data_IF_738926056635
#
_entry.id   IF_738926056635
#
_cell.length_a   1.000
_cell.length_b   1.000
_cell.length_c   1.000
_cell.angle_alpha   90.00
_cell.angle_beta   90.00
_cell.angle_gamma   90.00
#
_symmetry.space_group_name_H-M   'P 1'
#
loop_
_entity.id
_entity.type
_entity.pdbx_description
1 polymer ?
#
# COMPACT_ATOMS: atom_id res chain seq x y z
N UNK A 1 -8.92 -11.75 -5.52
CA UNK A 1 -9.02 -10.22 -4.48
C UNK A 1 -10.83 -10.26 -4.31
N UNK A 2 -11.02 -10.06 -3.17
CA UNK A 2 -12.64 -9.91 -2.82
C UNK A 2 -12.90 -8.08 -2.58
N UNK A 3 -13.33 -7.48 -3.52
CA UNK A 3 -13.95 -6.31 -3.18
C UNK A 3 -15.27 -5.97 -2.79
N UNK A 4 -15.86 -5.87 -1.66
CA UNK A 4 -17.31 -5.34 -1.52
C UNK A 4 -17.62 -4.20 -2.24
N UNK A 5 -18.49 -4.11 -2.98
CA UNK A 5 -19.24 -3.18 -3.40
C UNK A 5 -20.46 -2.27 -3.37
N UNK A 6 -20.35 -1.11 -3.09
CA UNK A 6 -21.63 -0.44 -2.64
C UNK A 6 -23.12 -1.29 -2.35
N UNK A 7 -23.35 -1.37 -1.30
CA UNK A 7 -24.81 -1.16 -0.63
C UNK A 7 -25.64 -0.42 -1.53
N UNK A 8 -26.53 -0.90 -2.53
CA UNK A 8 -27.38 0.22 -3.17
C UNK A 8 -28.81 0.50 -1.92
N UNK A 9 -29.02 1.24 -1.34
CA UNK A 9 -30.06 1.65 -0.49
C UNK A 9 -31.59 1.13 -1.29
N UNK A 10 -31.66 1.42 -2.26
CA UNK A 10 -32.80 0.63 -3.20
C UNK A 10 -33.40 -0.69 -3.05
N UNK A 11 -32.40 -1.76 -3.19
CA UNK A 11 -32.11 -3.02 -2.64
C UNK A 11 -31.83 -3.66 -1.71
N UNK A 12 -32.17 -3.78 -0.61
CA UNK A 12 -31.51 -4.69 1.02
C UNK A 12 -30.81 -5.90 0.35
N UNK A 13 -31.08 -6.37 -0.72
CA UNK A 13 -30.70 -7.50 -1.03
C UNK A 13 -29.92 -7.93 -2.42
N UNK A 14 -29.97 -6.65 -2.43
CA UNK A 14 -28.63 -6.76 -3.66
C UNK A 14 -26.99 -6.11 -2.88
N UNK A 15 -26.45 -7.14 -2.06
CA UNK A 15 -25.29 -7.12 -1.65
C UNK A 15 -24.23 -8.43 -3.09
N UNK A 16 -23.47 -7.64 -3.69
CA UNK A 16 -22.53 -8.36 -4.34
C UNK A 16 -21.06 -7.55 -3.75
N UNK A 17 -20.66 -9.08 -3.82
CA UNK A 17 -18.85 -9.08 -3.93
C UNK A 17 -18.00 -8.89 -5.46
N UNK A 18 -17.53 -8.26 -5.22
CA UNK A 18 -16.91 -8.51 -6.93
C UNK A 18 -15.22 -9.02 -7.10
N UNK A 19 -15.03 -10.47 -7.01
CA UNK A 19 -13.99 -11.13 -7.09
C UNK A 19 -13.36 -10.37 -8.55
N UNK A 20 -11.80 -10.79 -8.65
CA UNK A 20 -11.14 -10.37 -10.02
C UNK A 20 -11.12 -11.96 -9.94
N UNK A 21 -11.21 -12.49 -11.30
CA UNK A 21 -10.49 -13.44 -11.84
C UNK A 21 -9.74 -13.52 -13.05
N UNK A 22 -8.64 -13.62 -13.43
CA UNK A 22 -8.22 -13.58 -14.38
C UNK A 22 -7.88 -12.29 -14.59
N UNK A 23 -8.19 -11.03 -14.17
CA UNK A 23 -7.53 -9.73 -14.42
C UNK A 23 -9.28 -9.23 -14.58
N UNK A 24 -10.57 -9.93 -15.07
CA UNK A 24 -11.87 -9.57 -15.36
C UNK A 24 -12.34 -9.66 -13.45
N UNK A 25 -13.37 -8.24 -13.49
CA UNK A 25 -14.02 -8.58 -12.48
C UNK A 25 -15.35 -9.53 -12.66
N UNK A 26 -16.20 -10.04 -12.13
CA UNK A 26 -17.07 -10.53 -11.54
C UNK A 26 -18.40 -9.81 -10.34
N UNK A 27 -19.32 -9.90 -10.54
CA UNK A 27 -20.19 -9.53 -9.20
C UNK A 27 -20.79 -11.32 -9.14
N UNK A 28 -20.60 -11.10 -7.78
CA UNK A 28 -21.11 -12.37 -7.19
C UNK A 28 -21.92 -12.27 -5.70
N UNK A 29 -23.33 -12.39 -6.00
CA UNK A 29 -24.03 -12.19 -5.17
C UNK A 29 -23.48 -12.71 -3.86
N UNK A 30 -23.95 -11.85 -2.43
CA UNK A 30 -23.51 -12.51 -1.25
C UNK A 30 -24.40 -13.77 -0.83
N UNK A 31 -25.41 -13.97 -1.31
CA UNK A 31 -26.09 -15.12 -1.17
C UNK A 31 -25.91 -16.49 -1.82
N UNK A 32 -24.56 -16.15 -2.82
CA UNK A 32 -24.00 -17.44 -3.37
C UNK A 32 -22.22 -17.46 -2.87
N UNK A 33 -21.89 -16.46 -2.31
CA UNK A 33 -20.29 -16.66 -1.69
C UNK A 33 -20.07 -17.43 -0.78
N UNK A 34 -21.36 -18.69 0.32
CA UNK A 34 -21.29 -19.86 0.80
C UNK A 34 -21.43 -21.05 -0.07
N UNK A 35 -20.89 -20.74 -1.61
CA UNK A 35 -20.79 -22.18 -2.48
C UNK A 35 -19.19 -21.90 -3.09
N UNK A 36 -18.47 -20.37 -2.43
CA UNK A 36 -17.28 -20.77 -2.94
C UNK A 36 -16.41 -21.45 -1.80
N UNK A 37 -15.42 -22.02 -2.91
CA UNK A 37 -14.61 -22.69 -1.37
C UNK A 37 -13.27 -21.59 -1.39
N UNK A 38 -12.61 -21.01 -0.16
CA UNK A 38 -11.82 -20.55 -0.50
C UNK A 38 -10.60 -20.97 0.58
N UNK A 39 -9.49 -21.10 -0.46
CA UNK A 39 -8.23 -21.76 0.10
C UNK A 39 -7.47 -20.79 0.70
N UNK A 40 -6.88 -20.59 1.69
CA UNK A 40 -5.99 -19.84 2.44
C UNK A 40 -4.42 -19.62 1.35
N UNK A 41 -4.32 -18.41 0.71
CA UNK A 41 -3.15 -18.40 -0.06
C UNK A 41 -2.16 -17.58 1.08
N UNK A 42 -0.85 -18.44 0.87
CA UNK A 42 0.35 -18.08 1.70
C UNK A 42 0.67 -17.13 0.58
N UNK A 43 1.48 -16.01 1.93
CA UNK A 43 2.08 -14.32 1.75
C UNK A 43 2.75 -14.84 0.75
N UNK A 44 3.61 -15.58 -0.32
CA UNK A 44 4.28 -15.30 -1.47
C UNK A 44 3.88 -15.28 -2.12
N UNK A 45 2.90 -16.76 -2.32
CA UNK A 45 1.38 -16.75 -3.47
C UNK A 45 0.64 -15.41 -3.58
N UNK A 46 0.11 -14.76 -2.74
CA UNK A 46 -0.28 -13.40 -2.56
C UNK A 46 0.51 -12.35 -3.02
N UNK A 47 1.83 -12.35 -2.90
CA UNK A 47 2.91 -11.40 -3.14
C UNK A 47 3.22 -11.51 -4.55
N UNK A 48 3.33 -12.57 -5.19
CA UNK A 48 3.72 -13.20 -6.78
C UNK A 48 2.13 -12.85 -7.05
N UNK A 49 1.24 -13.05 -7.38
CA UNK A 49 -0.05 -12.80 -7.29
C UNK A 49 -0.33 -11.12 -7.86
N UNK A 50 0.45 -10.10 -7.10
CA UNK A 50 0.33 -8.80 -6.85
C UNK A 50 1.31 -7.94 -8.02
N UNK A 51 2.40 -8.86 -7.54
CA UNK A 51 3.40 -8.48 -8.91
C UNK A 51 3.18 -8.67 -10.20
N UNK A 52 2.28 -9.87 -10.63
CA UNK A 52 1.98 -10.28 -11.99
C UNK A 52 1.33 -9.33 -12.20
N UNK A 53 0.17 -8.62 -11.63
CA UNK A 53 -1.19 -7.91 -11.65
C UNK A 53 -0.57 -6.62 -12.15
N UNK A 54 0.18 -6.27 -10.81
CA UNK A 54 0.92 -4.92 -11.37
C UNK A 54 1.97 -4.55 -12.76
N UNK A 55 2.91 -6.01 -13.35
CA UNK A 55 3.13 -5.77 -14.45
C UNK A 55 2.54 -6.05 -15.55
N UNK A 56 1.44 -6.62 -15.59
CA UNK A 56 0.74 -6.72 -16.27
C UNK A 56 -0.25 -4.85 -16.39
N UNK A 57 -0.54 -4.21 -15.49
CA UNK A 57 -0.94 -3.23 -15.95
C UNK A 57 -0.48 -1.54 -16.15
N UNK A 58 1.09 -2.36 -16.15
CA UNK A 58 2.41 -1.94 -16.76
C UNK A 58 2.33 -1.97 -18.29
N UNK A 59 2.43 -3.22 -18.61
CA UNK A 59 2.06 -3.47 -19.75
C UNK A 59 1.14 -2.98 -20.80
N UNK A 60 0.15 -2.85 -20.17
CA UNK A 60 -0.79 -2.10 -20.62
C UNK A 60 -0.86 -0.56 -21.48
N UNK A 61 -0.83 -0.05 -20.02
CA UNK A 61 -0.68 1.08 -19.90
C UNK A 61 0.61 2.57 -20.37
N UNK A 62 0.60 3.12 -21.55
CA UNK A 62 1.63 3.73 -21.90
C UNK A 62 2.89 4.56 -21.28
N UNK A 63 4.25 3.72 -21.45
CA UNK A 63 5.22 3.49 -20.88
C UNK A 63 6.00 4.86 -20.72
N UNK A 64 5.81 5.05 -21.71
CA UNK A 64 6.47 6.98 -21.05
C UNK A 64 5.94 7.93 -20.38
N UNK A 65 4.20 8.42 -20.50
CA UNK A 65 3.89 9.16 -19.21
C UNK A 65 4.15 8.71 -17.87
N UNK A 66 3.58 7.70 -17.30
CA UNK A 66 3.65 6.68 -16.52
C UNK A 66 4.97 7.22 -15.73
N UNK A 67 6.23 7.16 -16.75
CA UNK A 67 7.55 7.28 -15.91
C UNK A 67 7.99 8.67 -15.90
N UNK A 68 7.48 9.40 -16.64
CA UNK A 68 7.63 10.77 -16.12
C UNK A 68 7.14 11.36 -14.95
N UNK A 69 6.35 10.95 -14.89
CA UNK A 69 4.66 11.41 -14.07
C UNK A 69 5.47 10.42 -12.26
N UNK A 70 6.13 9.59 -12.38
CA UNK A 70 6.71 8.68 -11.57
C UNK A 70 7.86 9.64 -10.77
N UNK A 71 9.09 10.30 -11.94
CA UNK A 71 10.23 10.74 -11.25
C UNK A 71 9.63 12.54 -10.69
N UNK A 72 8.55 12.99 -11.32
CA UNK A 72 7.42 13.95 -10.73
C UNK A 72 7.41 13.79 -9.52
N UNK A 73 6.69 13.10 -9.33
CA UNK A 73 5.99 12.44 -7.54
C UNK A 73 7.30 12.46 -6.94
N UNK A 74 8.50 11.50 -7.29
CA UNK A 74 9.67 11.00 -6.73
C UNK A 74 10.44 12.46 -5.96
N UNK A 75 10.50 13.46 -6.93
CA UNK A 75 11.37 14.69 -6.59
C UNK A 75 10.41 15.41 -5.86
N UNK A 76 8.74 15.55 -5.97
CA UNK A 76 7.87 15.95 -4.90
C UNK A 76 7.76 15.62 -3.70
N UNK A 77 8.48 13.93 -3.65
CA UNK A 77 8.14 13.20 -2.17
C UNK A 77 9.69 13.66 -1.60
N UNK A 78 10.88 13.38 -2.48
CA UNK A 78 12.20 14.37 -1.70
C UNK A 78 11.99 15.36 -1.63
N UNK A 79 11.55 16.33 -2.17
CA UNK A 79 11.49 18.00 -1.63
C UNK A 79 11.08 18.13 -0.37
N UNK A 80 9.68 17.31 -0.45
CA UNK A 80 8.74 17.43 1.16
C UNK A 80 9.76 16.66 2.18
N UNK A 81 10.33 15.81 1.64
CA UNK A 81 11.02 15.20 3.08
C UNK A 81 12.14 16.20 3.85
N UNK A 82 13.11 16.85 2.23
CA UNK A 82 13.60 17.68 2.42
C UNK A 82 13.09 18.86 3.62
N UNK A 83 11.64 19.20 3.59
CA UNK A 83 11.50 20.56 4.02
C UNK A 83 10.93 19.88 5.73
N UNK A 84 10.76 18.81 5.72
CA UNK A 84 10.60 18.27 7.35
C UNK A 84 11.72 18.07 7.60
N UNK A 85 13.08 17.48 7.34
CA UNK A 85 14.31 17.54 8.01
C UNK A 85 14.93 19.08 8.34
N UNK A 86 14.54 20.19 7.23
CA UNK A 86 15.32 21.15 7.47
C UNK A 86 14.22 22.04 8.26
N UNK A 87 12.87 21.80 9.04
CA UNK A 87 11.95 22.18 9.82
C UNK A 87 12.09 21.54 11.29
N UNK A 88 13.03 20.77 11.57
CA UNK A 88 13.51 19.66 12.51
C UNK A 88 12.24 18.89 12.81
N UNK A 89 11.35 18.55 11.73
CA UNK A 89 9.96 17.53 12.42
C UNK A 89 10.44 16.41 11.88
N UNK A 90 11.38 15.25 11.69
CA UNK A 90 11.95 14.26 11.59
C UNK A 90 12.51 13.91 12.79
N UNK A 91 11.99 12.73 13.50
CA UNK A 91 12.28 12.13 15.17
C UNK A 91 13.81 11.32 14.48
N UNK A 92 14.75 12.01 14.97
CA UNK A 92 16.40 11.20 14.37
C UNK A 92 16.61 10.42 15.93
N UNK A 93 16.19 9.08 15.94
CA UNK A 93 16.30 7.96 16.73
C UNK A 93 16.59 6.78 15.70
N UNK A 94 17.34 6.32 15.42
CA UNK A 94 17.56 5.47 14.34
C UNK A 94 17.17 3.76 14.73
N UNK A 95 17.19 3.80 16.32
CA UNK A 95 16.35 2.32 16.81
C UNK A 95 15.17 2.34 16.62
N UNK A 96 14.81 3.33 16.54
CA UNK A 96 13.32 3.48 16.57
C UNK A 96 12.56 3.00 15.14
N UNK A 97 13.15 3.67 14.26
CA UNK A 97 13.31 3.59 12.86
C UNK A 97 13.64 2.54 12.21
N UNK A 98 14.96 2.14 12.91
CA UNK A 98 15.37 0.40 12.73
C UNK A 98 13.95 -0.94 12.86
N UNK A 99 13.36 -1.08 14.33
CA UNK A 99 12.77 -1.43 14.74
C UNK A 99 11.25 -1.34 13.72
N UNK A 100 10.70 -0.44 13.17
CA UNK A 100 9.62 -0.31 12.57
C UNK A 100 10.13 -0.62 10.72
N UNK A 101 11.23 -0.43 10.22
CA UNK A 101 11.75 -0.64 9.76
C UNK A 101 11.92 -2.11 9.32
N UNK A 102 12.03 -2.93 10.43
CA UNK A 102 12.65 -4.51 10.58
C UNK A 102 10.98 -5.37 10.86
N UNK A 103 9.71 -4.53 10.68
CA UNK A 103 8.83 -4.93 11.10
C UNK A 103 7.72 -5.20 9.60
N UNK A 104 8.69 -3.98 9.12
CA UNK A 104 7.48 -3.48 7.41
C UNK A 104 8.59 -4.46 6.49
N UNK A 105 9.83 -4.86 6.87
CA UNK A 105 10.46 -5.71 5.47
C UNK A 105 10.26 -7.09 6.66
N UNK A 106 9.75 -7.60 7.49
CA UNK A 106 9.35 -8.82 7.38
C UNK A 106 8.15 -9.01 6.74
N UNK A 107 7.34 -8.29 6.03
CA UNK A 107 5.97 -8.32 5.25
C UNK A 107 6.46 -8.56 3.82
N UNK A 108 7.61 -8.10 3.07
CA UNK A 108 8.15 -7.92 1.93
C UNK A 108 8.94 -9.11 1.31
N UNK A 109 8.09 -9.57 0.26
CA UNK A 109 9.59 -10.71 0.07
C UNK A 109 10.69 -9.98 -0.57
N UNK A 110 11.81 -10.79 -0.26
CA UNK A 110 13.73 -9.56 -0.96
C UNK A 110 13.41 -9.73 -2.42
N UNK A 111 12.28 -10.30 -3.24
CA UNK A 111 12.76 -10.87 -4.50
C UNK A 111 11.55 -9.46 -5.11
N UNK A 112 10.79 -9.06 -4.29
CA UNK A 112 10.14 -7.80 -4.53
C UNK A 112 10.82 -6.65 -3.96
N UNK A 113 11.44 -6.86 -3.54
CA UNK A 113 12.02 -5.26 -3.01
C UNK A 113 13.50 -5.30 -4.21
N UNK A 114 13.70 -6.03 -4.60
CA UNK A 114 15.43 -5.84 -5.76
C UNK A 114 15.16 -5.57 -7.33
N UNK A 115 13.48 -5.95 -7.49
CA UNK A 115 13.23 -5.69 -8.38
C UNK A 115 12.36 -4.66 -8.93
N UNK A 116 11.70 -3.82 -8.21
CA UNK A 116 10.95 -2.33 -8.66
C UNK A 116 11.53 -1.34 -8.31
N UNK A 117 11.72 -1.00 -6.70
CA UNK A 117 11.55 0.44 -6.48
C UNK A 117 12.88 0.87 -5.70
N UNK A 118 14.21 0.07 -5.67
CA UNK A 118 14.84 -0.06 -4.39
C UNK A 118 14.01 -0.24 -2.96
N UNK A 119 14.66 -0.65 -2.02
CA UNK A 119 14.47 -0.61 -0.62
C UNK A 119 13.56 0.66 -0.17
N UNK A 120 12.65 0.56 0.46
CA UNK A 120 11.77 0.96 1.33
C UNK A 120 12.21 1.45 2.68
N UNK A 121 12.28 2.68 3.33
CA UNK A 121 12.81 2.69 4.30
C UNK A 121 11.89 4.21 5.15
N UNK A 122 12.07 4.02 6.56
CA UNK A 122 11.34 4.40 7.38
C UNK A 122 11.80 5.99 7.82
N UNK A 123 11.37 7.22 8.25
CA UNK A 123 11.34 7.98 8.91
C UNK A 123 10.19 8.18 9.79
N UNK A 124 10.71 8.56 10.60
CA UNK A 124 9.29 8.95 12.48
C UNK A 124 9.34 10.48 12.11
N UNK A 125 7.82 11.16 12.13
CA UNK A 125 7.29 12.27 11.65
C UNK A 125 7.03 12.64 13.32
N UNK A 126 7.38 13.70 13.69
CA UNK A 126 7.05 14.46 14.68
C UNK A 126 6.02 15.38 14.83
N UNK A 127 4.52 14.26 14.52
CA UNK A 127 3.45 15.10 14.91
C UNK A 127 2.79 14.33 15.77
N UNK A 128 1.76 14.89 16.58
CA UNK A 128 0.99 14.10 17.48
C UNK A 128 -0.33 13.51 16.86
N UNK A 129 -0.71 14.00 15.73
CA UNK A 129 -1.60 13.39 14.71
C UNK A 129 -0.82 11.91 14.52
N UNK A 130 -2.09 11.01 14.88
CA UNK A 130 -1.72 9.21 14.67
C UNK A 130 -1.90 9.56 12.67
N UNK A 131 -0.50 9.22 11.97
CA UNK A 131 -0.65 9.07 10.58
C UNK A 131 0.70 8.60 10.35
N UNK A 132 -0.19 7.69 9.28
CA UNK A 132 1.33 6.40 8.26
C UNK A 132 0.98 7.34 6.92
N UNK A 133 2.36 7.21 6.17
CA UNK A 133 1.99 7.87 4.53
C UNK A 133 3.04 6.67 4.17
N UNK A 134 2.72 6.29 2.59
CA UNK A 134 3.98 5.94 1.64
C UNK A 134 4.25 7.07 0.54
N UNK A 135 5.75 7.05 0.62
CA UNK A 135 5.81 8.31 -0.14
C UNK A 135 6.33 7.62 -1.53
N UNK A 136 6.48 8.43 -2.93
CA UNK A 136 7.09 8.38 -4.38
C UNK A 136 8.08 7.71 -4.06
N UNK A 137 9.20 8.08 -2.86
CA UNK A 137 10.69 8.35 -2.69
C UNK A 137 10.98 6.72 -2.61
N UNK A 138 10.07 5.88 -1.76
CA UNK A 138 9.99 4.76 -0.79
C UNK A 138 10.27 5.24 0.47
N UNK A 139 10.12 6.61 0.87
CA UNK A 139 9.81 6.53 2.31
C UNK A 139 8.69 6.75 3.17
N UNK A 140 8.81 5.78 3.98
CA UNK A 140 7.87 5.52 4.89
C UNK A 140 7.49 6.27 5.84
N UNK A 141 6.60 7.88 6.13
CA UNK A 141 6.43 8.53 7.55
C UNK A 141 5.34 7.66 8.01
N UNK A 142 6.08 7.80 9.24
CA UNK A 142 5.30 7.28 10.46
C UNK A 142 5.38 8.42 11.57
N UNK A 143 4.05 9.01 11.92
CA UNK A 143 3.72 9.91 13.20
C UNK A 143 4.28 9.52 14.16
N UNK A 144 4.96 9.82 15.35
CA UNK A 144 5.13 9.36 17.08
C UNK A 144 4.00 9.35 17.13
N UNK A 145 2.51 10.21 16.97
CA UNK A 145 1.58 10.18 17.37
C UNK A 145 0.76 8.88 17.21
N UNK A 146 0.87 7.99 16.08
CA UNK A 146 0.64 6.86 15.69
C UNK A 146 1.23 5.93 16.43
N UNK A 147 2.59 6.06 16.79
CA UNK A 147 3.52 4.91 18.00
C UNK A 147 2.71 5.40 18.97
N UNK A 148 2.89 5.81 19.42
CA UNK A 148 2.12 6.35 21.11
C UNK A 148 0.75 5.72 21.17
N UNK A 149 -0.28 5.76 20.11
CA UNK A 149 -1.26 5.14 19.91
C UNK A 149 -1.72 3.76 20.24
N UNK A 150 -1.15 3.09 19.21
CA UNK A 150 -0.58 1.41 19.08
C UNK A 150 -0.16 0.87 20.78
N UNK A 151 -1.03 -0.12 21.09
CA UNK A 151 -0.57 -0.88 21.60
C UNK A 151 0.15 -1.97 21.93
N UNK A 152 -0.34 -2.53 20.58
CA UNK A 152 0.84 -3.81 20.34
C UNK A 152 1.47 -4.04 18.87
N UNK A 153 2.51 -4.86 18.77
CA UNK A 153 3.23 -4.72 17.59
C UNK A 153 1.91 -5.59 16.52
N UNK A 154 1.27 -6.36 16.83
CA UNK A 154 0.25 -6.79 15.69
C UNK A 154 -0.29 -5.30 15.35
N UNK A 155 -1.09 -4.61 15.56
CA UNK A 155 -1.65 -3.32 15.39
C UNK A 155 -0.86 -2.46 14.18
N UNK A 156 0.19 -2.19 14.81
CA UNK A 156 1.35 -1.63 14.13
C UNK A 156 1.66 -1.79 12.80
N UNK A 157 1.91 -3.87 12.78
CA UNK A 157 1.50 -4.40 11.56
C UNK A 157 0.88 -4.32 10.64
N UNK A 158 -0.65 -4.27 10.90
CA UNK A 158 -1.96 -4.05 10.20
C UNK A 158 -1.86 -2.88 9.15
N UNK A 159 -1.36 -1.76 10.17
CA UNK A 159 -0.73 -0.20 9.50
C UNK A 159 -0.45 -0.20 8.94
N UNK A 160 1.31 -0.72 9.21
CA UNK A 160 2.44 -0.78 7.81
C UNK A 160 1.73 -1.90 6.45
N UNK A 161 1.02 -2.89 7.10
CA UNK A 161 0.45 -3.75 5.84
C UNK A 161 0.13 -3.08 4.84
N UNK A 162 -1.20 -2.43 5.38
CA UNK A 162 -1.97 -1.58 4.93
C UNK A 162 -1.58 -0.32 4.46
N UNK A 163 -0.48 0.32 4.41
CA UNK A 163 0.22 1.09 3.26
C UNK A 163 1.51 0.52 2.01
N UNK A 164 2.15 -0.29 2.69
CA UNK A 164 2.86 -1.04 1.64
C UNK A 164 1.63 -2.06 0.92
N UNK A 165 0.92 -2.29 1.14
CA UNK A 165 -0.30 -2.83 0.05
C UNK A 165 -1.06 -1.69 -0.90
N UNK A 166 -0.88 -0.13 -0.41
CA UNK A 166 -0.89 1.01 -1.65
C UNK A 166 0.25 1.18 -2.27
N UNK A 167 1.30 1.11 -1.40
CA UNK A 167 2.89 1.11 -2.31
C UNK A 167 2.67 0.41 -3.41
N UNK A 168 2.49 -1.27 -3.20
CA UNK A 168 2.66 -2.42 -4.40
C UNK A 168 1.60 -2.21 -5.42
N UNK A 169 0.72 -1.71 -4.87
CA UNK A 169 -0.74 -1.55 -5.99
C UNK A 169 -0.20 -0.35 -7.15
N UNK A 170 0.47 0.40 -6.96
CA UNK A 170 0.39 1.91 -7.28
C UNK A 170 -0.94 3.01 -7.12
N UNK A 171 -1.33 2.66 -6.07
CA UNK A 171 -2.89 3.31 -6.33
C UNK A 171 -2.07 4.82 -6.23
N UNK A 172 -1.29 5.68 -5.66
CA UNK A 172 -0.68 7.14 -5.95
C UNK A 172 -1.14 7.75 -7.35
N UNK A 173 -0.07 5.98 -8.28
CA UNK A 173 -0.20 6.60 -9.57
C UNK A 173 -1.61 6.71 -10.61
N UNK A 174 -1.85 5.28 -9.85
CA UNK A 174 -3.40 4.94 -10.77
C UNK A 174 -4.75 6.58 -10.39
N UNK A 175 -4.26 6.88 -9.20
CA UNK A 175 -5.05 8.00 -8.85
C UNK A 175 -5.11 9.09 -9.68
N UNK A 176 -4.14 10.03 -9.79
CA UNK A 176 -3.53 10.84 -10.55
C UNK A 176 -3.67 10.54 -12.40
N UNK A 177 -4.12 9.38 -12.88
CA UNK A 177 -4.26 9.18 -14.11
C UNK A 177 -5.65 9.49 -14.57
N UNK A 178 -6.73 9.23 -13.14
CA UNK A 178 -8.00 9.57 -13.15
C UNK A 178 -8.61 10.68 -13.59
N UNK A 179 -8.25 11.69 -13.03
CA UNK A 179 -8.40 13.27 -13.18
C UNK A 179 -7.99 14.17 -13.94
#
# INVERSE_FOLDING_TARGET
FVKLTQYQPSDPNYRQAVLIVNGQQQGVGLNDMYKLEFTPTDPNTFWLVAQINSRLVQYYETKGLQETMRKEMENEANTYLDELEKAGMIYEDAAMEDYVHCIMLSMIPKEFIAERYGMPYIRILKSPNPDILMLSNNCMLVSSGLLTLLDTEDELFGMLAREIAHYVLDHAVITVNKN
#
